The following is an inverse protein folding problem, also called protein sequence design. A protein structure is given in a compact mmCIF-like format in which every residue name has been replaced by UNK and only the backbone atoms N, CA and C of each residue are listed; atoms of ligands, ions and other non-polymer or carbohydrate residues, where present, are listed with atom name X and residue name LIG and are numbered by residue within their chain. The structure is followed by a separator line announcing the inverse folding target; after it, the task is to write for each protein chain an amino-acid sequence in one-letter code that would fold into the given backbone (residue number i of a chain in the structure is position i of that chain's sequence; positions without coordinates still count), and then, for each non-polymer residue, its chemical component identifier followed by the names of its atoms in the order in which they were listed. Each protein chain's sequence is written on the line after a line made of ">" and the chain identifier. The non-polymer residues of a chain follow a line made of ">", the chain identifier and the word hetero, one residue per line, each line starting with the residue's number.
data_IF_003569290523
#
_entry.id   IF_003569290523
#
_cell.length_a   1.000
_cell.length_b   1.000
_cell.length_c   1.000
_cell.angle_alpha   90.00
_cell.angle_beta   90.00
_cell.angle_gamma   90.00
#
_symmetry.space_group_name_H-M   'P 1'
#
loop_
_entity.id
_entity.type
_entity.pdbx_description
1 polymer ?
#
# COMPACT_ATOMS: atom_id res chain seq x y z
N UNK A 1 -0.19 -5.41 20.86
CA UNK A 1 0.91 -6.18 20.23
C UNK A 1 0.71 -7.48 18.89
N UNK A 2 0.54 -7.29 18.17
CA UNK A 2 -0.16 -8.34 16.61
C UNK A 2 1.22 -9.33 16.60
N UNK A 3 0.59 -10.70 16.60
CA UNK A 3 1.77 -11.84 16.49
C UNK A 3 2.38 -12.00 15.40
N UNK A 4 2.18 -11.19 14.24
CA UNK A 4 2.55 -11.18 13.23
C UNK A 4 2.61 -9.50 12.68
N UNK A 5 3.25 -9.59 11.14
CA UNK A 5 3.05 -8.40 10.44
C UNK A 5 1.76 -8.04 10.23
N UNK A 6 1.27 -6.56 9.90
CA UNK A 6 0.26 -6.02 9.32
C UNK A 6 0.53 -5.27 7.97
N UNK A 7 0.37 -6.26 6.42
CA UNK A 7 0.47 -5.41 5.28
C UNK A 7 -0.61 -4.85 4.87
N UNK A 8 -0.65 -3.45 4.97
CA UNK A 8 -1.54 -2.78 4.31
C UNK A 8 -1.70 -2.50 2.95
N UNK A 9 -2.71 -2.87 2.16
CA UNK A 9 -2.56 -3.03 0.61
C UNK A 9 -3.98 -2.04 0.40
N UNK A 10 -3.53 -1.10 -0.97
CA UNK A 10 -4.70 -0.23 -1.60
C UNK A 10 -4.34 0.62 -2.67
N UNK A 11 -5.23 1.23 -3.43
CA UNK A 11 -4.96 2.16 -4.61
C UNK A 11 -4.53 3.24 -3.66
N UNK A 12 -3.39 3.83 -4.65
CA UNK A 12 -2.60 5.32 -4.34
C UNK A 12 -3.92 6.48 -3.58
N UNK A 13 -3.43 7.18 -2.85
CA UNK A 13 -4.62 8.43 -2.07
C UNK A 13 -5.69 7.59 -1.07
N UNK A 14 -5.23 6.05 -0.62
CA UNK A 14 -6.29 4.77 -0.05
C UNK A 14 -6.09 5.07 1.30
N UNK A 15 -5.04 6.09 1.82
CA UNK A 15 -4.80 6.66 3.36
C UNK A 15 -3.88 5.52 3.78
N UNK A 16 -3.57 4.63 3.15
CA UNK A 16 -2.31 2.87 4.06
C UNK A 16 -1.52 3.89 4.84
N UNK A 17 -0.64 4.85 4.45
CA UNK A 17 0.76 5.56 5.27
C UNK A 17 0.15 6.20 6.73
N UNK A 18 -0.83 7.06 6.49
CA UNK A 18 -1.37 7.75 7.34
C UNK A 18 -2.56 6.71 7.95
N UNK A 19 -2.85 5.82 8.00
CA UNK A 19 -3.68 4.63 9.08
C UNK A 19 -2.26 4.03 9.71
N UNK A 20 -1.41 3.52 8.85
CA UNK A 20 -0.05 2.45 8.86
C UNK A 20 0.84 2.80 10.13
N UNK A 21 0.99 4.50 9.93
CA UNK A 21 2.14 5.05 10.95
C UNK A 21 1.15 5.43 12.39
N UNK A 22 -0.25 5.64 12.32
CA UNK A 22 -0.91 5.67 13.71
C UNK A 22 -1.40 4.21 14.54
N UNK A 23 -1.49 2.94 13.17
CA UNK A 23 -1.87 2.29 13.99
C UNK A 23 -0.25 1.45 14.99
N UNK A 24 0.94 1.56 14.07
CA UNK A 24 2.02 1.04 14.50
C UNK A 24 2.45 1.66 16.02
N UNK A 25 2.03 3.40 15.93
CA UNK A 25 2.33 4.11 16.83
C UNK A 25 1.48 3.51 18.53
N UNK A 26 0.09 3.42 18.22
CA UNK A 26 -0.69 2.61 19.02
C UNK A 26 -0.11 1.11 19.58
N UNK A 27 0.41 0.17 18.80
CA UNK A 27 0.92 -1.03 18.91
C UNK A 27 2.47 -0.97 19.52
N UNK A 28 3.02 0.35 19.19
CA UNK A 28 4.26 0.29 20.51
C UNK A 28 5.04 -0.61 18.89
N UNK A 29 4.84 -0.61 17.79
CA UNK A 29 5.80 -1.51 16.33
C UNK A 29 6.58 -0.46 15.56
N UNK A 30 6.91 -0.36 14.32
CA UNK A 30 7.53 0.61 13.27
C UNK A 30 6.71 0.18 12.26
N UNK A 31 6.05 1.41 11.51
CA UNK A 31 6.01 1.68 10.48
C UNK A 31 6.61 1.30 9.35
N UNK A 32 6.90 0.72 8.33
CA UNK A 32 7.45 0.46 7.13
C UNK A 32 6.51 0.83 5.80
N UNK A 33 7.45 1.33 4.90
CA UNK A 33 6.67 2.22 3.84
C UNK A 33 7.53 1.14 2.76
N UNK A 34 7.30 0.29 1.85
CA UNK A 34 7.87 -0.26 0.83
C UNK A 34 8.72 0.59 -0.47
N UNK A 35 7.93 1.53 -1.03
CA UNK A 35 8.16 2.46 -2.00
C UNK A 35 9.48 2.98 -1.71
N UNK A 36 8.93 4.16 -0.40
CA UNK A 36 10.65 4.26 0.60
C UNK A 36 11.15 3.55 0.81
N UNK A 37 10.80 2.26 0.73
CA UNK A 37 12.67 1.55 0.90
C UNK A 37 13.80 1.47 0.08
N UNK A 38 12.31 1.01 -0.99
CA UNK A 38 13.44 1.01 -2.60
C UNK A 38 13.71 2.08 -2.80
N UNK A 39 13.39 3.41 -2.62
CA UNK A 39 13.96 4.51 -3.00
C UNK A 39 15.58 4.39 -2.44
N UNK A 40 14.70 4.71 -0.85
CA UNK A 40 16.37 4.54 0.10
C UNK A 40 17.22 3.83 -0.46
N UNK A 41 17.11 2.23 -1.05
CA UNK A 41 18.19 1.41 -1.46
C UNK A 41 18.48 1.59 -3.11
N UNK A 42 17.90 2.28 -3.73
CA UNK A 42 18.54 2.47 -5.08
C UNK A 42 18.63 4.26 -5.37
N UNK A 43 18.68 5.04 -3.76
CA UNK A 43 18.80 6.61 -4.32
C UNK A 43 18.23 7.10 -5.36
N UNK A 44 17.19 6.57 -5.81
CA UNK A 44 16.39 7.50 -6.48
C UNK A 44 14.92 6.82 -6.39
N UNK A 45 14.23 8.27 -6.65
CA UNK A 45 12.54 8.02 -6.48
C UNK A 45 12.47 6.52 -7.55
N UNK A 46 10.78 6.48 -7.44
CA UNK A 46 10.13 5.38 -7.78
C UNK A 46 9.87 5.42 -9.41
N UNK A 47 9.72 6.90 -9.27
CA UNK A 47 9.29 7.66 -10.96
C UNK A 47 10.41 7.36 -11.56
N UNK A 48 11.70 7.75 -11.17
CA UNK A 48 13.23 7.63 -11.61
C UNK A 48 13.61 6.49 -11.53
N UNK A 49 13.53 5.38 -11.14
CA UNK A 49 13.65 4.23 -11.66
C UNK A 49 12.64 3.41 -12.68
N UNK A 50 10.91 3.92 -12.64
CA UNK A 50 10.39 3.39 -13.86
C UNK A 50 11.18 4.10 -15.15
N UNK A 51 11.57 5.31 -15.53
CA UNK A 51 11.97 6.23 -16.33
C UNK A 51 13.09 5.44 -17.04
N UNK A 52 14.32 4.79 -15.76
CA UNK A 52 15.44 4.48 -16.65
C UNK A 52 15.38 3.67 -16.35
N UNK A 53 14.68 2.50 -15.91
CA UNK A 53 15.04 0.83 -16.03
C UNK A 53 14.03 0.08 -16.43
N UNK A 54 12.53 0.66 -16.53
CA UNK A 54 11.21 0.16 -16.46
C UNK A 54 10.91 -0.82 -15.29
N UNK A 55 9.45 -0.79 -16.15
CA UNK A 55 8.40 -1.70 -14.71
C UNK A 55 8.93 -2.80 -14.68
N UNK A 56 9.74 -3.85 -15.42
CA UNK A 56 9.55 -5.28 -14.71
C UNK A 56 10.96 -5.18 -14.19
N UNK A 57 11.91 -3.93 -14.17
CA UNK A 57 12.86 -4.11 -13.06
C UNK A 57 12.51 -3.26 -11.68
N UNK A 58 11.51 -2.32 -11.68
CA UNK A 58 10.89 -2.28 -9.94
C UNK A 58 10.08 -3.46 -10.38
N UNK A 59 9.42 -4.34 -10.70
CA UNK A 59 8.91 -5.59 -10.18
C UNK A 59 9.97 -6.59 -9.44
N UNK A 60 11.00 -6.60 -9.70
CA UNK A 60 12.20 -7.26 -9.50
C UNK A 60 12.33 -6.70 -7.62
N UNK A 61 12.88 -5.13 -7.72
CA UNK A 61 12.91 -4.59 -6.41
C UNK A 61 11.74 -4.91 -5.88
N UNK A 62 10.97 -5.08 -6.12
CA UNK A 62 9.54 -5.30 -4.90
C UNK A 62 9.31 -6.86 -4.56
N UNK A 63 9.53 -7.73 -5.62
CA UNK A 63 9.87 -9.00 -5.05
C UNK A 63 10.94 -9.47 -3.97
N UNK A 64 12.17 -8.51 -4.49
CA UNK A 64 13.34 -8.74 -3.62
C UNK A 64 13.11 -8.05 -2.11
N UNK A 65 12.30 -7.16 -1.86
CA UNK A 65 11.65 -7.00 -0.75
C UNK A 65 10.98 -7.13 0.06
N UNK A 66 9.63 -8.24 -0.81
CA UNK A 66 9.25 -8.77 0.10
C UNK A 66 9.82 -10.18 0.70
N UNK A 67 10.65 -10.93 -0.17
CA UNK A 67 11.54 -11.76 0.63
C UNK A 67 12.61 -11.59 1.33
N UNK A 68 13.04 -10.40 1.20
CA UNK A 68 13.70 -9.36 2.71
C UNK A 68 12.78 -9.39 3.37
N UNK A 69 11.50 -8.73 3.42
CA UNK A 69 10.74 -8.52 4.41
C UNK A 69 10.02 -9.81 5.03
N UNK A 70 9.71 -11.16 4.27
CA UNK A 70 9.54 -12.19 4.98
C UNK A 70 10.39 -12.79 6.04
N UNK A 71 11.76 -12.35 6.03
CA UNK A 71 12.85 -13.47 6.20
C UNK A 71 13.44 -12.59 7.52
N UNK A 72 12.83 -10.93 7.26
CA UNK A 72 13.84 -10.21 8.88
C UNK A 72 12.81 -9.31 9.46
N UNK A 73 11.72 -9.51 9.29
CA UNK A 73 10.33 -8.37 9.49
C UNK A 73 9.74 -8.84 10.19
N UNK A 74 9.32 -8.83 11.81
CA UNK A 74 8.02 -9.55 12.91
C UNK A 74 7.55 -7.64 13.52
N UNK A 75 6.66 -8.32 13.45
CA UNK A 75 5.23 -7.33 14.70
C UNK A 75 5.26 -5.97 13.79
N UNK A 76 5.58 -5.86 12.63
CA UNK A 76 5.51 -3.95 11.85
C UNK A 76 4.19 -4.43 11.37
N UNK A 77 4.17 -2.74 10.96
CA UNK A 77 2.75 -2.44 10.02
C UNK A 77 3.94 -2.10 8.82
N UNK A 78 3.44 -2.54 7.58
CA UNK A 78 3.80 -2.42 6.42
C UNK A 78 2.86 -1.57 5.05
N UNK A 79 3.12 -0.46 4.87
CA UNK A 79 2.34 -0.20 3.65
C UNK A 79 3.13 -0.38 2.28
N UNK A 80 2.63 -0.83 1.27
CA UNK A 80 2.86 -1.21 0.56
C UNK A 80 2.52 -0.76 -0.90
N UNK A 81 3.16 -0.40 -2.15
CA UNK A 81 2.88 0.22 -3.35
C UNK A 81 1.78 -0.46 -3.59
N UNK A 82 1.10 0.30 -4.62
CA UNK A 82 -0.43 -0.10 -4.87
C UNK A 82 0.04 -1.47 -6.02
N UNK A 83 0.90 -1.78 -6.54
CA UNK A 83 1.06 -2.97 -7.89
C UNK A 83 1.57 -3.93 -7.06
N UNK A 84 2.30 -3.67 -5.48
CA UNK A 84 3.08 -5.05 -5.12
C UNK A 84 2.20 -6.40 -4.96
N UNK A 85 1.04 -6.31 -4.62
CA UNK A 85 0.39 -7.39 -4.00
C UNK A 85 -0.07 -8.04 -5.55
N UNK A 86 -0.55 -7.10 -6.65
CA UNK A 86 -0.72 -7.55 -7.98
C UNK A 86 0.10 -8.62 -8.57
N UNK A 87 1.65 -8.29 -8.38
CA UNK A 87 2.57 -8.41 -9.38
C UNK A 87 3.28 -9.67 -8.04
N UNK A 88 3.43 -9.40 -7.17
CA UNK A 88 3.82 -10.46 -5.94
C UNK A 88 2.83 -10.89 -5.19
N UNK A 89 2.49 -12.48 -5.22
CA UNK A 89 1.24 -12.98 -4.45
C UNK A 89 2.16 -13.47 -2.88
N UNK A 90 3.39 -13.41 -3.00
CA UNK A 90 4.63 -14.05 -2.00
C UNK A 90 4.79 -13.01 -0.85
N UNK A 91 3.76 -11.90 -1.04
CA UNK A 91 3.26 -10.82 0.05
C UNK A 91 2.17 -11.16 1.27
N UNK A 92 1.32 -12.23 0.69
CA UNK A 92 0.52 -12.84 1.63
C UNK A 92 1.60 -13.64 2.64
N UNK A 93 2.40 -14.07 2.25
CA UNK A 93 3.48 -14.66 3.66
C UNK A 93 4.39 -13.90 3.95
N UNK A 94 4.25 -12.69 4.15
CA UNK A 94 4.71 -11.28 4.97
C UNK A 94 4.14 -11.22 6.18
N UNK A 95 2.92 -11.00 6.39
CA UNK A 95 2.10 -10.98 7.24
C UNK A 95 0.56 -10.55 6.81
N UNK A 96 -0.69 -10.66 8.18
CA UNK A 96 -1.96 -10.38 7.50
C UNK A 96 -2.23 -9.52 6.64
N UNK A 97 -2.92 -9.45 5.81
CA UNK A 97 -3.16 -8.83 4.57
C UNK A 97 -4.14 -8.05 4.97
N UNK A 98 -4.31 -6.61 4.82
CA UNK A 98 -5.59 -5.60 5.20
C UNK A 98 -5.90 -4.64 4.35
N UNK A 99 -6.95 -5.03 3.67
CA UNK A 99 -7.07 -4.08 2.41
C UNK A 99 -8.01 -2.49 2.99
N UNK A 100 -7.55 -1.55 2.55
CA UNK A 100 -7.97 -0.49 2.84
C UNK A 100 -8.82 0.19 1.58
N UNK A 101 -9.97 -0.18 1.73
CA UNK A 101 -10.88 0.14 -0.16
C UNK A 101 -11.68 1.75 0.29
N UNK A 102 -11.13 2.18 -0.48
CA UNK A 102 -11.56 3.56 -1.13
C UNK A 102 -12.28 3.58 -2.54
N UNK A 103 -13.93 4.17 -2.27
CA UNK A 103 -13.78 4.50 -3.64
C UNK A 103 -13.27 5.04 -4.57
N UNK A 104 -13.05 4.66 -6.06
CA UNK A 104 -12.01 6.09 -6.63
C UNK A 104 -12.55 7.45 -6.70
N UNK A 105 -13.78 7.69 -7.16
CA UNK A 105 -14.24 8.88 -6.52
C UNK A 105 -13.84 9.95 -5.48
N UNK A 106 -13.66 9.02 -4.69
CA UNK A 106 -13.53 9.78 -2.97
C UNK A 106 -12.22 9.78 -2.90
N UNK A 107 -11.25 8.79 -3.49
CA UNK A 107 -9.91 8.85 -3.63
C UNK A 107 -9.15 10.54 -4.58
N UNK A 108 -10.02 10.55 -5.68
CA UNK A 108 -9.90 11.52 -6.91
C UNK A 108 -10.13 13.15 -5.59
N UNK A 109 -11.25 13.12 -5.32
CA UNK A 109 -11.76 14.27 -3.82
C UNK A 109 -10.66 14.50 -3.19
N UNK A 110 -10.15 13.50 -2.44
CA UNK A 110 -9.22 13.90 -1.27
C UNK A 110 -7.91 14.19 -1.97
N UNK A 111 -7.30 13.82 -3.10
CA UNK A 111 -6.42 14.84 -3.61
C UNK A 111 -6.16 15.87 -4.01
N UNK A 112 -5.48 16.73 -3.42
CA UNK A 112 -5.53 18.42 -4.07
C UNK A 112 -4.86 18.13 -6.02
N UNK A 113 -4.38 19.69 -6.36
CA UNK A 113 -3.91 20.00 -7.56
C UNK A 113 -2.38 19.42 -7.04
N UNK A 114 -1.67 19.94 -6.36
CA UNK A 114 -0.16 19.39 -6.19
C UNK A 114 -0.26 17.67 -6.11
N UNK A 115 -0.84 16.97 -5.61
CA UNK A 115 -0.40 15.79 -5.17
C UNK A 115 -1.30 15.12 -6.36
N UNK A 116 -1.98 15.56 -7.60
CA UNK A 116 -2.09 15.13 -8.70
C UNK A 116 -1.37 15.35 -9.56
N UNK A 117 -0.76 16.41 -9.85
CA UNK A 117 0.51 16.57 -10.58
C UNK A 117 1.40 16.01 -10.33
N UNK A 118 2.30 15.03 -9.15
CA UNK A 118 3.20 14.60 -8.93
C UNK A 118 2.61 13.14 -9.18
N UNK A 119 1.57 13.18 -9.81
CA UNK A 119 1.17 11.72 -9.96
C UNK A 119 0.75 10.93 -11.54
N UNK A 120 1.54 10.93 -12.51
CA UNK A 120 1.49 10.96 -13.88
C UNK A 120 0.26 9.80 -14.16
N UNK A 121 -0.03 8.90 -13.54
CA UNK A 121 -1.64 8.26 -13.87
C UNK A 121 -2.62 8.67 -13.89
N UNK A 122 -2.47 9.95 -12.79
CA UNK A 122 -3.73 10.87 -12.89
C UNK A 122 -3.68 11.76 -13.68
N UNK A 123 -3.14 11.60 -14.53
CA UNK A 123 -2.99 12.83 -16.44
C UNK A 123 -4.12 12.03 -17.30
N UNK A 124 -4.26 10.81 -17.12
CA UNK A 124 -5.59 10.35 -17.86
C UNK A 124 -6.36 9.25 -16.64
N UNK A 125 -7.55 10.50 -16.17
CA UNK A 125 -8.42 9.14 -15.40
C UNK A 125 -9.32 8.38 -15.47
N UNK A 126 -9.49 8.26 -16.76
CA UNK A 126 -10.43 6.94 -17.36
C UNK A 126 -9.08 5.97 -17.56
N UNK A 127 -8.26 5.91 -17.33
CA UNK A 127 -6.93 5.13 -17.48
C UNK A 127 -6.54 4.42 -15.94
N UNK A 128 -6.56 5.77 -15.09
CA UNK A 128 -6.67 5.66 -13.85
C UNK A 128 -7.72 4.48 -13.13
N UNK A 129 -8.90 5.17 -13.37
CA UNK A 129 -10.49 4.52 -13.18
C UNK A 129 -10.02 3.04 -13.19
N UNK A 130 -9.93 2.68 -14.80
CA UNK A 130 -9.51 1.29 -15.43
C UNK A 130 -8.35 0.28 -14.44
N UNK A 131 -6.85 0.94 -14.07
CA UNK A 131 -6.44 0.68 -13.13
C UNK A 131 -6.70 0.14 -11.77
N UNK A 132 -7.60 0.96 -11.30
CA UNK A 132 -8.44 0.79 -9.92
C UNK A 132 -8.81 -0.14 -10.13
N UNK A 133 -10.20 -0.31 -11.17
CA UNK A 133 -11.31 -1.67 -10.92
C UNK A 133 -10.36 -3.31 -11.20
N UNK A 134 -9.48 -3.24 -12.22
CA UNK A 134 -8.21 -4.10 -12.49
C UNK A 134 -7.72 -4.50 -10.75
N UNK A 135 -6.91 -3.60 -10.00
CA UNK A 135 -6.90 -3.51 -9.06
C UNK A 135 -7.36 -4.08 -7.62
N UNK A 136 -8.59 -3.25 -8.00
CA UNK A 136 -9.50 -3.62 -6.88
C UNK A 136 -10.15 -5.32 -6.24
N UNK A 137 -10.18 -5.89 -7.72
CA UNK A 137 -10.48 -7.23 -8.15
C UNK A 137 -9.45 -7.95 -7.07
N UNK A 138 -7.71 -7.59 -7.86
CA UNK A 138 -7.16 -8.51 -7.09
C UNK A 138 -6.89 -8.26 -5.52
N UNK A 139 -7.12 -7.25 -5.10
CA UNK A 139 -7.04 -7.11 -3.54
C UNK A 139 -8.06 -7.40 -2.63
N UNK A 140 -9.52 -7.40 -3.17
CA UNK A 140 -10.35 -8.52 -2.94
C UNK A 140 -10.39 -9.23 -2.58
N UNK A 141 -9.80 -10.53 -3.34
CA UNK A 141 -9.40 -11.23 -3.61
C UNK A 141 -8.53 -11.97 -2.85
N UNK A 142 -7.34 -11.22 -2.42
CA UNK A 142 -5.90 -11.77 -1.88
C UNK A 142 -5.87 -10.77 -0.12
N UNK A 143 -6.86 -10.29 -0.35
CA UNK A 143 -7.04 -9.87 1.13
C UNK A 143 -7.26 -10.45 2.48
N UNK A 144 -6.62 -10.56 3.26
CA UNK A 144 -7.84 -11.61 4.23
C UNK A 144 -8.25 -10.91 5.24
N UNK A 145 -8.29 -9.43 4.81
CA UNK A 145 -9.37 -8.23 5.60
C UNK A 145 -9.70 -7.41 4.57
N UNK A 146 -11.08 -6.52 4.55
CA UNK A 146 -11.37 -6.39 3.90
C UNK A 146 -12.14 -4.38 4.74
N UNK A 147 -11.70 -3.77 4.21
CA UNK A 147 -11.90 -2.37 5.65
C UNK A 147 -12.61 -1.47 4.91
N UNK A 148 -13.45 -0.53 5.01
CA UNK A 148 -13.88 0.37 4.33
C UNK A 148 -13.55 1.63 4.58
N UNK A 149 -12.60 2.23 4.00
CA UNK A 149 -12.07 3.09 4.21
C UNK A 149 -12.05 4.81 4.02
N UNK A 150 -13.39 5.04 3.14
CA UNK A 150 -14.09 6.04 2.83
C UNK A 150 -14.25 7.21 4.21
N UNK A 151 -13.70 6.66 5.63
CA UNK A 151 -14.48 7.71 6.56
C UNK A 151 -13.27 8.67 6.86
N UNK A 152 -13.45 9.46 7.85
CA UNK A 152 -12.09 9.76 8.40
C UNK A 152 -11.15 9.00 9.15
N UNK A 153 -9.81 9.35 9.30
CA UNK A 153 -8.55 8.42 9.07
C UNK A 153 -9.04 7.74 11.19
N UNK A 154 -9.71 8.09 11.93
CA UNK A 154 -9.92 7.43 13.45
C UNK A 154 -10.84 6.13 12.97
N UNK A 155 -11.94 6.48 12.48
CA UNK A 155 -13.38 5.48 11.94
C UNK A 155 -12.59 4.57 11.82
N UNK A 156 -11.29 4.95 10.30
CA UNK A 156 -10.70 3.36 9.54
C UNK A 156 -9.87 2.90 10.51
N UNK A 157 -9.16 3.85 11.68
CA UNK A 157 -8.51 3.28 12.43
C UNK A 157 -8.99 1.78 13.62
N UNK A 158 -10.24 2.71 13.94
CA UNK A 158 -10.80 1.97 14.82
C UNK A 158 -11.00 0.54 14.36
N UNK A 159 -12.15 0.44 13.10
CA UNK A 159 -12.14 -0.58 12.19
C UNK A 159 -11.31 -1.52 11.83
N UNK A 160 -9.72 -0.72 11.30
CA UNK A 160 -8.53 -1.96 11.05
C UNK A 160 -8.20 -2.63 12.78
N UNK A 161 -8.25 -1.91 14.08
CA UNK A 161 -7.95 -2.51 15.27
C UNK A 161 -9.42 -3.67 15.67
N UNK A 162 -10.20 -3.36 15.38
CA UNK A 162 -11.58 -4.31 15.69
C UNK A 162 -11.34 -5.58 14.74
N UNK A 163 -11.20 -5.51 13.44
CA UNK A 163 -10.88 -6.51 12.61
C UNK A 163 -9.61 -7.36 12.99
N UNK A 164 -8.95 -6.65 13.58
CA UNK A 164 -7.38 -7.42 13.55
C UNK A 164 -7.40 -8.39 15.28
N UNK A 165 -8.20 -7.95 16.08
CA UNK A 165 -8.95 -8.79 17.82
C UNK A 165 -9.08 -10.04 16.75
#
# INVERSE_FOLDING_TARGET
>A
MFATNIVLIGFMGSGKSSVGRLLAKENKSYFLDTDAMIESSEGKSVQAIFDEHGESYFRELEEQTVSWLRSNVKDAVISTGGGMLVYCEELKEVGRVVYLRVPFQTILSRMSPQELEKRPLFDDIKKAEAMYDERNKVYEQRADIIIEADSEIDKVLSRVRDALI
#
